data_IF_808341976281
#
_entry.id   IF_808341976281
#
_cell.length_a   1.000
_cell.length_b   1.000
_cell.length_c   1.000
_cell.angle_alpha   90.00
_cell.angle_beta   90.00
_cell.angle_gamma   90.00
#
_symmetry.space_group_name_H-M   'P 1'
#
loop_
_entity.id
_entity.type
_entity.pdbx_description
1 polymer ?
#
# COMPACT_ATOMS: atom_id res chain seq x y z
N UNK A 1 -56.60 -29.64 -25.49
CA UNK A 1 -55.98 -28.63 -26.31
C UNK A 1 -55.28 -27.61 -25.64
N UNK A 2 -56.40 -26.50 -25.45
CA UNK A 2 -56.37 -25.16 -25.60
C UNK A 2 -55.63 -25.00 -24.02
N UNK A 3 -56.22 -25.35 -23.13
CA UNK A 3 -55.30 -24.60 -21.52
C UNK A 3 -54.02 -25.46 -21.15
N UNK A 4 -53.52 -26.20 -22.03
CA UNK A 4 -51.84 -26.25 -21.73
C UNK A 4 -51.00 -25.47 -22.72
N UNK A 5 -51.65 -25.23 -24.02
CA UNK A 5 -50.69 -24.14 -24.59
C UNK A 5 -50.79 -22.95 -24.44
N UNK A 6 -51.61 -22.44 -23.46
CA UNK A 6 -51.78 -20.84 -23.07
C UNK A 6 -50.65 -21.01 -21.55
N UNK A 7 -51.04 -22.35 -20.76
CA UNK A 7 -49.99 -21.75 -19.79
C UNK A 7 -48.57 -22.13 -20.26
N UNK A 8 -48.39 -22.84 -21.49
CA UNK A 8 -46.99 -23.05 -22.21
C UNK A 8 -46.39 -21.51 -22.40
N UNK A 9 -47.23 -20.83 -22.93
CA UNK A 9 -46.98 -19.56 -23.56
C UNK A 9 -46.50 -18.35 -22.88
N UNK A 10 -47.64 -18.62 -21.56
CA UNK A 10 -47.31 -17.55 -20.43
C UNK A 10 -46.19 -18.07 -19.43
N UNK A 11 -45.51 -19.25 -19.71
CA UNK A 11 -44.32 -19.39 -18.88
C UNK A 11 -42.94 -19.24 -19.83
N UNK A 12 -43.72 -19.23 -21.34
CA UNK A 12 -42.23 -18.86 -22.04
C UNK A 12 -42.29 -17.39 -21.83
N UNK A 13 -43.13 -16.69 -22.03
CA UNK A 13 -43.34 -15.30 -21.70
C UNK A 13 -42.51 -14.47 -20.59
N UNK A 14 -42.62 -15.10 -18.91
CA UNK A 14 -42.16 -15.07 -18.07
C UNK A 14 -40.88 -15.08 -18.29
N UNK A 15 -40.53 -16.72 -18.86
CA UNK A 15 -38.78 -16.89 -18.57
C UNK A 15 -38.29 -15.84 -19.84
N UNK A 16 -38.89 -15.30 -20.90
CA UNK A 16 -38.45 -14.27 -21.66
C UNK A 16 -37.93 -12.84 -20.70
N UNK A 17 -38.77 -12.43 -20.23
CA UNK A 17 -38.56 -11.16 -19.55
C UNK A 17 -38.13 -11.50 -17.84
N UNK A 18 -37.92 -12.12 -17.38
CA UNK A 18 -36.58 -12.32 -16.34
C UNK A 18 -35.33 -12.56 -17.04
N UNK A 19 -35.31 -12.71 -18.43
CA UNK A 19 -34.19 -12.68 -18.67
C UNK A 19 -33.72 -11.49 -19.55
N UNK A 20 -34.30 -10.32 -20.00
CA UNK A 20 -34.31 -9.10 -20.31
C UNK A 20 -34.31 -8.57 -18.87
N UNK A 21 -34.97 -8.78 -17.72
CA UNK A 21 -34.66 -7.95 -16.34
C UNK A 21 -32.96 -8.35 -16.18
N UNK A 22 -32.89 -9.81 -15.85
CA UNK A 22 -31.52 -9.83 -15.52
C UNK A 22 -30.48 -9.06 -16.44
N UNK A 23 -30.55 -9.14 -17.69
CA UNK A 23 -29.91 -8.14 -18.75
C UNK A 23 -29.35 -7.07 -18.69
N UNK A 24 -30.75 -6.14 -17.99
CA UNK A 24 -30.70 -5.25 -17.91
C UNK A 24 -30.59 -4.57 -16.73
N UNK A 25 -30.35 -5.44 -15.37
CA UNK A 25 -29.83 -5.51 -14.42
C UNK A 25 -28.24 -5.24 -14.35
N UNK A 26 -27.27 -6.47 -15.07
CA UNK A 26 -26.16 -6.68 -15.49
C UNK A 26 -25.53 -5.23 -15.91
N UNK A 27 -26.40 -4.83 -16.89
CA UNK A 27 -25.40 -3.40 -18.18
C UNK A 27 -25.56 -2.66 -16.88
N UNK A 28 -26.59 -2.43 -16.15
CA UNK A 28 -26.87 -1.19 -14.99
C UNK A 28 -25.52 -1.12 -14.38
N UNK A 29 -25.26 -2.23 -13.67
CA UNK A 29 -24.27 -2.36 -12.70
C UNK A 29 -23.12 -2.47 -13.03
N UNK A 30 -22.78 -3.06 -14.52
CA UNK A 30 -21.72 -2.51 -15.42
C UNK A 30 -21.42 -1.53 -15.68
N UNK A 31 -22.36 -0.55 -16.20
CA UNK A 31 -22.02 0.79 -16.19
C UNK A 31 -21.59 1.61 -15.43
N UNK A 32 -21.94 1.08 -13.51
CA UNK A 32 -22.03 1.96 -12.53
C UNK A 32 -20.62 1.65 -12.19
N UNK A 33 -20.55 0.10 -12.00
CA UNK A 33 -18.94 0.41 -11.59
C UNK A 33 -17.68 0.49 -12.59
N UNK A 34 -18.00 0.66 -13.75
CA UNK A 34 -17.36 1.09 -14.99
C UNK A 34 -17.19 2.51 -14.72
N UNK A 35 -18.14 3.15 -13.67
CA UNK A 35 -18.14 4.83 -13.88
C UNK A 35 -17.83 4.98 -12.58
N UNK A 36 -17.75 4.14 -11.82
CA UNK A 36 -16.92 4.28 -10.06
C UNK A 36 -15.29 3.81 -10.20
N UNK A 37 -14.82 3.06 -10.97
CA UNK A 37 -13.59 2.82 -11.26
C UNK A 37 -12.99 4.01 -11.89
N UNK A 38 -13.54 4.80 -12.93
CA UNK A 38 -13.37 5.78 -13.47
C UNK A 38 -13.03 7.00 -12.31
N UNK A 39 -14.07 7.15 -12.11
CA UNK A 39 -14.15 8.14 -10.81
C UNK A 39 -12.93 8.35 -9.97
N UNK A 40 -12.89 6.80 -9.08
CA UNK A 40 -11.35 6.66 -8.02
C UNK A 40 -10.27 6.54 -8.64
N UNK A 41 -10.11 6.53 -10.21
CA UNK A 41 -8.96 7.02 -10.53
C UNK A 41 -8.44 8.35 -10.81
N UNK A 42 -9.49 9.14 -11.55
CA UNK A 42 -9.37 10.54 -11.58
C UNK A 42 -9.39 11.09 -10.08
N UNK A 43 -9.97 10.64 -8.71
CA UNK A 43 -9.70 11.45 -7.79
C UNK A 43 -8.68 11.08 -7.32
N UNK A 44 -7.58 9.96 -7.39
CA UNK A 44 -6.33 9.52 -7.37
C UNK A 44 -5.31 10.66 -7.81
N UNK A 45 -5.68 10.62 -9.24
CA UNK A 45 -4.86 11.53 -10.21
C UNK A 45 -4.99 12.91 -9.61
N UNK A 46 -6.16 13.58 -9.17
CA UNK A 46 -6.31 14.93 -8.66
C UNK A 46 -5.97 15.06 -7.14
N UNK A 47 -5.90 13.85 -6.43
CA UNK A 47 -4.90 14.02 -4.88
C UNK A 47 -3.65 13.88 -4.97
N UNK A 48 -2.84 13.05 -6.39
CA UNK A 48 -1.46 12.89 -6.07
C UNK A 48 -1.10 14.52 -7.00
N UNK A 49 -1.47 14.96 -7.71
CA UNK A 49 -1.25 16.18 -8.34
C UNK A 49 -0.95 17.35 -7.50
N UNK A 50 -2.21 17.49 -6.10
CA UNK A 50 -2.46 18.47 -5.04
C UNK A 50 -1.43 17.80 -3.76
N UNK A 51 -0.97 16.52 -3.74
CA UNK A 51 0.30 16.40 -2.83
C UNK A 51 1.51 16.86 -3.63
N UNK A 52 1.73 16.69 -4.80
CA UNK A 52 2.99 17.28 -5.73
C UNK A 52 2.32 19.14 -5.59
N UNK A 53 1.47 19.52 -5.07
CA UNK A 53 1.57 21.34 -5.83
C UNK A 53 1.49 21.40 -3.84
N UNK A 54 1.57 20.84 -3.01
CA UNK A 54 1.55 20.69 -1.33
C UNK A 54 2.73 22.08 -0.68
N UNK A 55 3.47 21.91 -1.56
CA UNK A 55 4.43 23.34 -1.13
C UNK A 55 3.99 24.79 -1.29
N UNK A 56 2.77 24.79 -2.20
CA UNK A 56 2.16 26.06 -2.56
C UNK A 56 1.07 25.94 -1.92
N UNK A 57 0.18 24.84 -1.61
CA UNK A 57 -0.97 24.90 -1.15
C UNK A 57 -0.60 25.55 0.34
N UNK A 58 -2.08 26.15 0.94
CA UNK A 58 -2.64 26.69 2.40
C UNK A 58 -2.21 25.66 3.52
N UNK A 59 -1.64 25.58 4.59
CA UNK A 59 -1.03 25.41 5.63
C UNK A 59 -2.31 24.84 5.86
N UNK A 60 -3.47 24.90 5.92
CA UNK A 60 -4.85 24.32 6.60
C UNK A 60 -5.01 23.02 5.45
N UNK A 61 -5.01 23.33 3.84
CA UNK A 61 -4.93 22.29 3.24
C UNK A 61 -3.78 21.19 3.19
N UNK A 62 -2.72 21.61 3.50
CA UNK A 62 -1.23 20.62 3.75
C UNK A 62 -1.85 20.13 4.84
N UNK A 63 -2.56 20.32 6.11
CA UNK A 63 -2.78 19.68 7.21
C UNK A 63 -3.63 18.63 6.88
N UNK A 64 -4.77 19.44 6.22
CA UNK A 64 -6.08 18.24 6.33
C UNK A 64 -5.61 17.16 5.09
N UNK A 65 -4.81 17.08 3.90
CA UNK A 65 -4.22 15.73 3.32
C UNK A 65 -3.10 15.41 3.67
N UNK A 66 -1.99 15.37 4.42
CA UNK A 66 -1.57 14.91 5.55
C UNK A 66 -2.05 13.84 6.55
N UNK A 67 -3.46 14.31 6.89
CA UNK A 67 -4.22 13.59 7.66
C UNK A 67 -4.95 12.15 7.23
N UNK A 68 -5.22 12.57 5.60
CA UNK A 68 -6.00 11.51 5.22
C UNK A 68 -5.65 10.41 3.98
N UNK A 69 -4.08 10.20 4.41
CA UNK A 69 -3.09 9.72 3.52
C UNK A 69 -1.82 9.12 3.51
N UNK A 70 -0.74 8.74 4.60
CA UNK A 70 0.16 8.30 4.92
C UNK A 70 1.20 8.56 3.44
N UNK A 71 2.28 9.50 3.96
CA UNK A 71 3.31 9.44 3.97
C UNK A 71 4.10 9.57 5.13
N UNK A 72 3.41 10.29 6.08
CA UNK A 72 3.56 10.69 7.55
C UNK A 72 4.58 9.31 8.54
N UNK A 73 4.51 8.57 8.49
CA UNK A 73 4.69 7.31 8.97
C UNK A 73 5.82 6.82 8.54
N UNK A 74 6.32 7.42 7.24
CA UNK A 74 8.11 6.61 7.13
C UNK A 74 8.85 7.21 7.71
N UNK A 75 8.54 8.56 7.14
CA UNK A 75 9.54 9.71 8.47
C UNK A 75 9.51 9.48 9.98
N UNK A 76 8.35 9.12 10.49
CA UNK A 76 8.35 8.85 11.94
C UNK A 76 8.29 7.23 12.23
N UNK A 77 8.63 6.48 11.51
CA UNK A 77 9.18 5.20 11.71
C UNK A 77 11.05 5.64 11.32
N UNK A 78 11.21 6.58 10.19
CA UNK A 78 12.94 6.61 10.71
C UNK A 78 14.06 7.29 11.48
N UNK A 79 12.76 7.79 12.15
CA UNK A 79 13.36 8.54 13.75
C UNK A 79 13.06 7.34 14.45
N UNK A 80 12.23 6.71 14.48
CA UNK A 80 12.18 5.56 15.56
C UNK A 80 13.09 4.22 15.42
N UNK A 81 13.96 3.90 14.06
CA UNK A 81 14.71 3.36 13.56
C UNK A 81 16.28 3.85 13.79
N UNK A 82 16.49 5.19 14.42
CA UNK A 82 17.60 5.67 14.36
C UNK A 82 18.76 5.12 15.05
N UNK A 83 20.20 4.62 14.34
CA UNK A 83 21.15 3.50 14.38
C UNK A 83 21.32 4.11 16.17
N UNK A 84 21.62 6.14 16.10
CA UNK A 84 22.44 6.08 17.31
C UNK A 84 22.00 6.20 18.58
N UNK A 85 20.95 5.74 18.26
CA UNK A 85 19.88 5.94 19.54
C UNK A 85 20.10 4.15 20.49
N UNK A 86 20.85 3.57 19.85
CA UNK A 86 20.98 2.15 20.12
C UNK A 86 22.25 1.93 20.75
N UNK A 87 21.80 2.02 22.60
CA UNK A 87 22.73 1.56 22.97
C UNK A 87 23.46 0.41 23.54
N UNK A 88 24.61 0.93 22.74
CA UNK A 88 25.75 -0.13 22.48
C UNK A 88 26.60 -0.62 23.96
N UNK A 89 26.86 -1.67 24.26
CA UNK A 89 27.04 -2.17 25.85
C UNK A 89 29.08 -1.53 26.02
N UNK A 90 29.31 -0.47 27.05
CA UNK A 90 30.71 0.06 26.98
C UNK A 90 31.65 -0.66 26.14
N UNK A 91 31.26 -2.44 26.84
CA UNK A 91 32.30 -3.38 26.94
C UNK A 91 32.10 -4.51 25.92
N UNK A 92 31.53 -3.84 24.79
CA UNK A 92 31.16 -5.09 23.78
C UNK A 92 32.60 -5.32 22.96
N UNK A 93 32.85 -6.77 23.28
CA UNK A 93 34.16 -7.10 22.69
C UNK A 93 34.19 -7.79 20.94
N UNK A 94 32.97 -7.43 20.34
CA UNK A 94 32.83 -8.12 18.89
C UNK A 94 33.26 -7.27 18.03
N UNK A 95 33.19 -7.38 17.04
CA UNK A 95 33.51 -6.51 15.77
C UNK A 95 33.40 -5.44 15.65
N UNK A 96 33.79 -4.19 15.65
CA UNK A 96 33.44 -2.42 15.33
C UNK A 96 33.49 -2.19 13.58
N UNK A 97 32.01 -2.42 13.08
CA UNK A 97 31.89 -1.82 11.79
C UNK A 97 31.60 -0.18 11.53
N UNK A 98 32.59 0.25 11.04
CA UNK A 98 33.04 2.08 10.56
C UNK A 98 32.32 1.69 9.20
N UNK A 99 31.55 3.04 8.57
CA UNK A 99 30.75 3.19 7.89
C UNK A 99 32.01 3.03 6.14
N UNK A 100 32.95 3.27 6.42
CA UNK A 100 34.21 2.56 5.22
C UNK A 100 35.20 1.05 5.55
N UNK A 101 33.98 0.32 5.51
CA UNK A 101 34.29 -1.18 5.42
C UNK A 101 36.15 -0.99 5.11
N UNK A 102 37.40 -1.56 5.50
CA UNK A 102 38.15 -2.48 5.32
C UNK A 102 38.42 -3.33 5.51
N UNK A 103 39.40 -3.86 4.40
CA UNK A 103 39.75 -5.24 4.53
C UNK A 103 40.11 -5.87 5.54
N UNK A 104 41.13 -5.52 6.18
CA UNK A 104 41.34 -6.03 7.35
C UNK A 104 40.03 -6.14 8.82
N UNK A 105 38.87 -4.95 8.55
CA UNK A 105 37.65 -5.10 9.19
C UNK A 105 36.93 -6.29 8.90
N UNK A 106 37.35 -6.71 7.67
CA UNK A 106 36.30 -7.91 6.83
C UNK A 106 36.88 -9.11 7.52
N UNK A 107 38.29 -9.39 7.65
CA UNK A 107 39.27 -10.64 8.51
C UNK A 107 38.49 -10.44 10.21
N UNK A 108 38.32 -9.48 10.72
CA UNK A 108 38.02 -9.39 12.19
C UNK A 108 36.62 -9.95 12.01
N UNK A 109 35.50 -9.76 11.11
CA UNK A 109 34.75 -10.25 10.93
C UNK A 109 33.85 -11.41 10.75
N UNK A 110 35.17 -11.93 9.92
CA UNK A 110 34.59 -13.83 9.67
C UNK A 110 35.23 -14.24 10.72
N UNK A 111 36.01 -13.91 11.18
CA UNK A 111 37.03 -14.37 12.56
C UNK A 111 35.82 -14.96 13.19
N UNK A 112 35.33 -13.19 14.05
CA UNK A 112 34.37 -13.20 14.95
C UNK A 112 33.15 -14.26 14.42
N UNK A 113 32.57 -14.31 13.26
CA UNK A 113 30.94 -14.80 12.68
C UNK A 113 31.40 -16.60 13.04
N UNK A 114 33.00 -17.00 12.79
CA UNK A 114 33.16 -18.20 13.36
C UNK A 114 33.21 -18.81 14.70
N UNK A 115 33.59 -17.73 15.45
CA UNK A 115 33.53 -17.73 16.72
C UNK A 115 32.16 -17.74 17.19
N UNK A 116 31.27 -17.24 16.81
CA UNK A 116 29.48 -17.21 16.90
C UNK A 116 29.51 -15.88 17.70
N UNK A 117 30.48 -15.18 17.36
CA UNK A 117 30.11 -13.51 18.14
C UNK A 117 29.53 -12.64 16.97
N UNK A 118 28.20 -11.66 17.91
CA UNK A 118 27.12 -11.02 16.96
C UNK A 118 28.35 -9.84 16.44
N UNK A 119 28.18 -8.68 14.74
CA UNK A 119 28.79 -7.94 14.97
C UNK A 119 27.84 -6.13 15.50
N UNK A 120 28.93 -5.66 15.73
CA UNK A 120 27.77 -4.50 15.90
C UNK A 120 28.40 -3.09 14.93
N UNK A 121 27.90 -2.19 14.74
CA UNK A 121 28.06 -1.22 13.57
C UNK A 121 27.83 0.39 14.70
N UNK A 122 29.20 0.81 14.31
CA UNK A 122 28.81 2.46 15.33
C UNK A 122 28.57 3.53 14.29
N UNK A 123 27.96 4.31 14.29
CA UNK A 123 27.59 5.53 13.33
C UNK A 123 28.46 6.45 13.62
N UNK A 124 29.57 7.21 12.77
CA UNK A 124 30.17 9.10 12.97
C UNK A 124 29.43 9.00 12.72
#
# INVERSE_FOLDING_TARGET
GNAATKIQGAFRNHQVRLRLKNEAAWKIHEKLEYSNEQTEAKLRDMFEKLLKASDILSPSVTKLLQKSGLPLEEKELLKLTNPDDIQVEVNYRGPHIESSIKRSTLVDLIEAFQKGEVSETKSI
#
